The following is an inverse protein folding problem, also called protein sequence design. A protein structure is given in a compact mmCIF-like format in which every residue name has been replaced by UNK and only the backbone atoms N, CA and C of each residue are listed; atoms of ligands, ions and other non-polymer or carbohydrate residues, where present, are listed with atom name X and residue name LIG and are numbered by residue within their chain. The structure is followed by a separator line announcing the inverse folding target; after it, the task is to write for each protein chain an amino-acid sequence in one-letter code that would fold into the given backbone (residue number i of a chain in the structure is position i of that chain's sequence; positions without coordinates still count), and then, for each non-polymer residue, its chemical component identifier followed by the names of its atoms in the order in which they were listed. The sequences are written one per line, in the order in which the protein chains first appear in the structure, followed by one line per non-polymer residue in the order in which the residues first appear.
data_IF_192684674123
#
_entry.id   IF_192684674123
#
_cell.length_a   1.000
_cell.length_b   1.000
_cell.length_c   1.000
_cell.angle_alpha   90.00
_cell.angle_beta   90.00
_cell.angle_gamma   90.00
#
_symmetry.space_group_name_H-M   'P 1'
#
loop_
_entity.id
_entity.type
_entity.pdbx_description
1 polymer ?
#
# COMPACT_ATOMS: atom_id res chain seq x y z
N UNK A 1 17.45 14.98 14.49
CA UNK A 1 17.36 14.05 15.30
C UNK A 1 16.88 12.75 14.14
N UNK A 2 17.88 11.59 13.94
CA UNK A 2 17.57 10.74 12.79
C UNK A 2 16.62 9.78 13.59
N UNK A 3 15.45 9.45 12.75
CA UNK A 3 14.94 8.57 12.77
C UNK A 3 15.10 7.11 12.60
N UNK A 4 15.50 6.32 13.54
CA UNK A 4 15.49 5.00 13.38
C UNK A 4 14.65 4.32 13.96
N UNK A 5 13.89 3.55 13.10
CA UNK A 5 13.45 1.96 13.45
C UNK A 5 14.04 1.48 14.43
N UNK A 6 13.65 0.84 15.48
CA UNK A 6 14.75 0.49 16.69
C UNK A 6 13.96 -1.19 16.56
N UNK A 7 12.75 -1.52 15.94
CA UNK A 7 11.81 -2.69 16.46
C UNK A 7 11.18 -2.90 15.72
N UNK A 8 11.08 -3.84 14.41
CA UNK A 8 9.38 -4.06 13.42
C UNK A 8 9.16 -5.21 13.75
N UNK A 9 7.79 -5.44 13.19
CA UNK A 9 7.32 -6.89 13.53
C UNK A 9 5.83 -6.75 12.66
N UNK A 10 5.07 -8.31 12.69
CA UNK A 10 3.81 -7.86 12.28
C UNK A 10 2.83 -9.26 13.39
N UNK A 11 1.97 -9.24 13.70
CA UNK A 11 0.84 -10.10 14.62
C UNK A 11 -0.24 -10.24 14.17
N UNK A 12 -0.67 -11.29 13.67
CA UNK A 12 -2.38 -11.40 13.55
C UNK A 12 -3.23 -10.77 14.63
N UNK A 13 -4.49 -9.92 13.87
CA UNK A 13 -5.04 -9.21 14.91
C UNK A 13 -5.57 -9.76 16.36
N UNK A 14 -5.97 -10.74 16.22
CA UNK A 14 -6.21 -12.26 17.24
C UNK A 14 -5.20 -12.11 18.39
N UNK A 15 -4.25 -11.80 17.91
CA UNK A 15 -3.07 -12.06 18.95
C UNK A 15 -2.37 -10.41 19.46
N UNK A 16 -2.91 -9.05 19.08
CA UNK A 16 -2.80 -8.60 18.97
C UNK A 16 -2.58 -8.00 20.58
N UNK A 17 -2.96 -8.26 21.67
CA UNK A 17 -2.83 -8.21 22.99
C UNK A 17 -1.92 -9.06 23.54
N UNK A 18 -0.96 -9.76 22.98
CA UNK A 18 0.21 -10.57 23.11
C UNK A 18 1.49 -10.08 22.98
N UNK A 19 1.40 -9.13 22.44
CA UNK A 19 2.45 -7.92 22.11
C UNK A 19 3.38 -7.58 23.35
N UNK A 20 3.78 -8.16 23.81
CA UNK A 20 5.09 -7.66 24.59
C UNK A 20 5.88 -6.00 24.46
N UNK A 21 5.30 -5.50 25.10
CA UNK A 21 5.17 -3.46 25.54
C UNK A 21 6.42 -3.89 26.57
N UNK A 22 6.84 -4.40 27.48
CA UNK A 22 7.34 -4.53 28.79
C UNK A 22 8.59 -3.58 28.78
N UNK A 23 9.46 -3.89 27.64
CA UNK A 23 10.95 -3.40 26.62
C UNK A 23 10.67 -1.72 27.28
N UNK A 24 9.34 -1.47 26.53
CA UNK A 24 9.40 -0.41 26.02
C UNK A 24 8.49 0.80 27.38
N UNK A 25 9.81 1.86 27.50
CA UNK A 25 9.99 2.13 28.99
C UNK A 25 9.06 3.79 29.44
N UNK A 26 9.77 4.09 27.79
CA UNK A 26 8.46 5.42 27.42
C UNK A 26 8.29 5.78 26.14
N UNK A 27 6.84 5.67 25.87
CA UNK A 27 6.47 6.23 24.69
C UNK A 27 5.59 7.59 24.45
N UNK A 28 5.87 8.50 23.57
CA UNK A 28 5.66 9.48 23.65
C UNK A 28 4.45 10.08 23.06
N UNK A 29 4.35 9.10 21.96
CA UNK A 29 3.26 8.93 21.10
C UNK A 29 2.81 8.06 20.29
N UNK A 30 1.56 7.54 19.85
CA UNK A 30 1.23 6.25 19.12
C UNK A 30 0.73 7.31 17.56
N UNK A 31 1.09 6.82 16.64
CA UNK A 31 0.51 7.00 15.22
C UNK A 31 0.04 6.09 14.98
N UNK A 32 -1.25 5.77 14.60
CA UNK A 32 -2.24 4.02 13.83
C UNK A 32 -2.93 4.63 12.20
N UNK A 33 -2.38 3.70 11.72
CA UNK A 33 -3.24 3.68 10.25
C UNK A 33 -4.26 2.00 10.61
N UNK A 34 -5.27 2.99 10.47
CA UNK A 34 -6.74 1.57 10.88
C UNK A 34 -7.58 1.59 9.35
N UNK A 35 -7.31 0.58 8.45
CA UNK A 35 -8.13 0.47 7.70
C UNK A 35 -9.44 -0.45 8.05
N UNK A 36 -9.56 -1.29 9.20
CA UNK A 36 -10.32 -2.32 9.78
C UNK A 36 -11.48 -1.29 11.18
N UNK A 37 -11.90 -2.28 11.24
CA UNK A 37 -13.16 -1.71 12.81
C UNK A 37 -12.90 -1.55 13.57
N UNK A 38 -13.24 -0.25 14.43
CA UNK A 38 -13.29 0.37 15.44
C UNK A 38 -12.53 -0.80 16.66
N UNK A 39 -12.90 -2.06 16.66
CA UNK A 39 -12.51 -2.74 17.80
C UNK A 39 -10.99 -3.17 18.00
N UNK A 40 -10.18 -2.98 16.59
CA UNK A 40 -8.95 -3.11 16.96
C UNK A 40 -8.08 -1.95 17.50
N UNK A 41 -8.93 -0.22 17.03
CA UNK A 41 -7.85 0.54 17.87
C UNK A 41 -8.31 0.77 19.02
N UNK A 42 -9.56 0.08 19.78
CA UNK A 42 -9.97 0.47 21.27
C UNK A 42 -9.27 -1.05 21.65
N UNK A 43 -9.25 -2.18 21.59
CA UNK A 43 -7.44 -2.97 21.97
C UNK A 43 -6.55 -2.40 21.88
N UNK A 44 -5.88 -1.43 21.17
CA UNK A 44 -4.79 -0.91 20.66
C UNK A 44 -4.92 0.21 22.34
N UNK A 45 -5.86 1.06 22.22
CA UNK A 45 -6.01 2.34 23.38
C UNK A 45 -6.20 1.16 25.04
N UNK A 46 -6.75 0.15 24.89
CA UNK A 46 -6.56 -0.64 26.35
C UNK A 46 -5.00 -1.57 26.26
N UNK A 47 -4.63 -1.63 25.82
CA UNK A 47 -2.99 -2.13 25.78
C UNK A 47 -2.46 -1.05 26.20
N UNK A 48 -2.26 0.07 25.76
CA UNK A 48 -1.74 1.11 26.17
C UNK A 48 -1.49 2.68 26.70
N UNK A 49 -3.04 1.95 27.79
CA UNK A 49 -3.18 2.88 28.69
C UNK A 49 -2.42 2.92 29.86
N UNK A 50 -0.86 2.09 29.50
CA UNK A 50 -0.63 2.77 31.27
C UNK A 50 0.89 3.72 30.74
N UNK A 51 0.62 3.87 29.07
CA UNK A 51 1.99 4.62 28.74
C UNK A 51 0.98 6.59 28.98
N UNK A 52 0.01 6.85 29.25
CA UNK A 52 -0.33 7.98 29.64
C UNK A 52 0.06 9.05 28.17
N UNK A 53 -0.23 8.17 26.94
CA UNK A 53 0.45 9.06 25.69
C UNK A 53 -0.47 9.40 24.63
N UNK A 54 -0.20 10.18 23.69
CA UNK A 54 -1.26 10.68 22.55
C UNK A 54 -1.69 9.17 21.99
N UNK A 55 -2.62 9.15 21.58
CA UNK A 55 -2.89 8.28 20.37
C UNK A 55 -3.53 8.80 18.97
N UNK A 56 -2.77 8.94 18.02
CA UNK A 56 -3.43 9.78 16.67
C UNK A 56 -3.32 8.96 15.62
N UNK A 57 -4.71 8.50 15.57
CA UNK A 57 -5.40 7.87 14.25
C UNK A 57 -5.55 9.04 13.36
N UNK A 58 -4.99 8.32 11.84
CA UNK A 58 -4.75 9.37 10.58
C UNK A 58 -5.95 8.93 10.07
N UNK A 59 -6.39 10.08 9.51
CA UNK A 59 -7.00 10.25 8.60
C UNK A 59 -6.64 10.58 7.27
N UNK A 60 -7.60 10.14 5.76
CA UNK A 60 -7.27 10.92 4.77
C UNK A 60 -7.73 11.91 4.47
N UNK A 61 -7.38 12.83 5.40
CA UNK A 61 -8.24 14.70 5.11
C UNK A 61 -6.74 15.38 4.35
N UNK A 62 -6.76 16.28 3.44
CA UNK A 62 -5.51 17.22 3.27
C UNK A 62 -5.59 17.97 4.51
N UNK A 63 -3.89 18.36 4.24
CA UNK A 63 -2.83 18.88 4.93
C UNK A 63 -2.17 19.75 4.16
N UNK A 64 -1.01 20.29 4.57
CA UNK A 64 -0.09 21.44 4.06
C UNK A 64 0.60 20.37 2.91
N UNK A 65 0.92 19.62 3.40
CA UNK A 65 1.92 18.39 2.36
C UNK A 65 1.33 18.03 1.18
N UNK A 66 0.06 17.41 1.03
CA UNK A 66 -0.65 17.07 0.28
C UNK A 66 -2.12 17.31 0.28
N UNK A 67 -2.80 17.51 -0.73
CA UNK A 67 -4.48 17.61 -1.02
C UNK A 67 -4.76 16.64 -1.65
N UNK A 68 -5.81 16.17 -0.83
CA UNK A 68 -7.03 15.20 -1.30
C UNK A 68 -7.78 15.34 -2.16
N UNK A 69 -8.16 15.12 -3.37
CA UNK A 69 -8.68 15.56 -4.34
C UNK A 69 -10.14 14.96 -4.47
N UNK A 70 -9.91 13.77 -3.74
CA UNK A 70 -11.47 12.85 -3.68
C UNK A 70 -12.82 14.08 -3.38
N UNK A 71 -13.26 13.64 -4.38
CA UNK A 71 -14.64 14.41 -3.98
C UNK A 71 -15.16 14.20 -2.19
N UNK A 72 -15.12 13.00 -1.90
CA UNK A 72 -15.18 12.60 -0.28
C UNK A 72 -13.88 12.24 0.04
N UNK A 73 -13.04 12.92 0.81
CA UNK A 73 -12.16 12.42 1.31
C UNK A 73 -12.35 11.51 2.50
N UNK A 74 -13.11 10.97 3.15
CA UNK A 74 -13.20 10.22 4.03
C UNK A 74 -13.51 9.11 3.62
N UNK A 75 -13.68 8.87 2.14
CA UNK A 75 -13.67 7.59 1.29
C UNK A 75 -12.13 7.06 1.36
N UNK A 76 -11.42 7.42 0.80
CA UNK A 76 -10.25 7.70 0.69
C UNK A 76 -9.01 5.94 1.89
N UNK A 77 -9.22 5.16 1.58
CA UNK A 77 -8.37 4.31 2.19
C UNK A 77 -6.70 5.07 2.94
N UNK A 78 -6.95 4.75 4.52
CA UNK A 78 -5.67 6.07 4.94
C UNK A 78 -4.60 4.89 4.49
N UNK A 79 -4.07 3.53 4.10
CA UNK A 79 -3.30 3.09 3.77
C UNK A 79 -2.52 3.87 2.19
N UNK A 80 -3.67 3.86 1.64
CA UNK A 80 -3.32 4.39 0.26
C UNK A 80 -2.76 6.21 0.83
N UNK A 81 -3.62 6.98 1.03
CA UNK A 81 -3.18 7.84 1.69
C UNK A 81 -1.75 8.29 2.27
N UNK A 82 -1.61 7.51 3.45
CA UNK A 82 0.13 7.37 4.03
C UNK A 82 1.27 7.13 2.90
N UNK A 83 0.57 5.53 1.98
CA UNK A 83 1.81 5.42 1.04
C UNK A 83 2.24 6.82 -0.02
N UNK A 84 1.39 7.41 0.38
CA UNK A 84 0.80 8.84 -1.00
C UNK A 84 2.06 10.38 0.00
N UNK A 85 1.80 9.89 0.72
CA UNK A 85 2.29 10.96 1.98
C UNK A 85 3.73 10.93 2.07
N UNK A 86 4.13 9.27 2.08
CA UNK A 86 5.14 8.82 2.16
C UNK A 86 5.97 8.64 0.93
N UNK A 87 5.59 8.18 -0.36
CA UNK A 87 6.07 8.56 -1.27
C UNK A 87 6.41 10.20 -1.89
N UNK A 88 5.52 11.04 -1.36
CA UNK A 88 5.57 12.51 -1.81
C UNK A 88 6.69 12.89 -0.89
N UNK A 89 6.93 12.78 -0.04
CA UNK A 89 8.15 12.84 1.18
C UNK A 89 9.71 12.88 0.65
N UNK A 90 9.63 11.51 -0.13
CA UNK A 90 10.92 10.96 -0.56
C UNK A 90 11.32 11.70 -1.46
N UNK A 91 10.42 11.45 -2.38
CA UNK A 91 10.73 12.20 -3.86
C UNK A 91 10.10 13.52 -4.64
N UNK A 92 9.38 14.36 -3.71
CA UNK A 92 8.81 15.36 -3.79
C UNK A 92 8.75 15.90 -5.43
N UNK A 93 7.96 14.87 -6.46
CA UNK A 93 8.14 15.15 -7.72
C UNK A 93 6.41 14.32 -8.17
N UNK A 94 6.15 14.74 -8.92
CA UNK A 94 4.85 13.67 -10.01
C UNK A 94 5.50 12.12 -9.77
N UNK A 95 4.65 11.49 -9.35
CA UNK A 95 4.89 10.06 -9.82
C UNK A 95 3.76 9.10 -9.45
N UNK A 96 3.70 8.11 -9.54
CA UNK A 96 2.75 6.58 -9.69
C UNK A 96 3.23 6.27 -8.33
N UNK A 97 2.06 5.86 -7.64
CA UNK A 97 2.28 5.10 -6.36
C UNK A 97 1.58 3.28 -7.10
N UNK A 98 2.30 2.66 -6.73
CA UNK A 98 1.60 1.19 -6.93
C UNK A 98 1.86 0.54 -5.35
N UNK A 99 0.97 0.02 -4.61
CA UNK A 99 0.98 -0.58 -3.52
C UNK A 99 0.01 -2.29 -3.77
N UNK A 100 0.90 -2.77 -3.69
CA UNK A 100 0.83 -4.82 -4.27
C UNK A 100 0.65 -5.40 -2.93
N UNK A 101 -0.19 -5.14 -2.13
CA UNK A 101 -1.12 -6.08 -1.22
C UNK A 101 -1.80 -6.65 -1.49
N UNK A 102 -2.92 -6.94 -0.41
CA UNK A 102 -3.93 -7.37 -0.23
C UNK A 102 -5.31 -7.12 -1.25
N UNK A 103 -5.18 -5.96 -1.49
CA UNK A 103 -5.60 -5.09 -2.83
C UNK A 103 -4.41 -4.69 -3.45
N UNK A 104 -4.52 -4.14 -4.96
CA UNK A 104 -3.31 -4.02 -5.36
C UNK A 104 -3.84 -2.02 -5.89
N UNK A 105 -3.26 -1.00 -5.72
CA UNK A 105 -3.61 0.29 -6.20
C UNK A 105 -2.83 0.92 -6.76
N UNK A 106 -2.96 1.80 -7.81
CA UNK A 106 -1.98 2.51 -8.32
C UNK A 106 -2.75 3.56 -8.46
N UNK A 107 -2.07 4.80 -8.15
CA UNK A 107 -2.34 5.96 -7.20
C UNK A 107 -1.69 7.09 -7.78
N UNK A 108 -1.94 8.13 -8.41
CA UNK A 108 -1.39 9.22 -9.11
C UNK A 108 -0.98 10.28 -7.91
N UNK A 109 -0.18 10.91 -7.72
CA UNK A 109 0.48 12.44 -6.73
C UNK A 109 0.72 13.14 -8.19
N UNK A 110 0.75 14.50 -8.10
CA UNK A 110 0.76 15.01 -8.91
C UNK A 110 1.21 16.45 -8.20
N UNK A 111 1.72 17.50 -8.89
CA UNK A 111 2.46 19.20 -8.59
C UNK A 111 1.25 19.74 -9.13
N UNK A 112 0.30 20.63 -8.70
CA UNK A 112 -0.26 21.63 -9.37
C UNK A 112 0.88 23.22 -10.22
N UNK A 113 -0.21 24.13 -10.43
CA UNK A 113 0.84 25.21 -10.99
C UNK A 113 1.49 25.79 -9.73
N UNK A 114 0.84 25.52 -8.85
CA UNK A 114 0.80 26.85 -7.40
C UNK A 114 2.17 26.06 -6.76
N UNK A 115 2.59 24.50 -7.37
CA UNK A 115 3.95 24.02 -6.65
C UNK A 115 3.12 22.80 -5.25
N UNK A 116 1.66 23.17 -4.83
CA UNK A 116 0.89 21.92 -4.34
C UNK A 116 0.90 20.39 -4.97
N UNK A 117 1.27 19.52 -3.94
CA UNK A 117 1.30 18.04 -4.52
C UNK A 117 -0.28 17.77 -3.97
N UNK A 118 -1.04 17.17 -5.18
CA UNK A 118 -1.99 16.35 -5.12
C UNK A 118 -2.10 14.79 -5.05
N UNK A 119 -2.84 14.41 -4.23
CA UNK A 119 -3.25 12.57 -4.58
C UNK A 119 -4.63 12.98 -5.27
N UNK A 120 -4.66 12.66 -7.20
CA UNK A 120 -5.45 12.69 -7.66
C UNK A 120 -6.22 11.61 -8.18
N UNK A 121 -5.99 10.53 -6.96
CA UNK A 121 -6.69 9.51 -7.21
C UNK A 121 -6.25 8.36 -7.93
N UNK A 122 -6.80 7.15 -8.38
CA UNK A 122 -6.12 6.13 -9.15
C UNK A 122 -7.26 4.90 -9.17
N UNK A 123 -6.48 4.15 -9.05
CA UNK A 123 -7.56 2.51 -9.37
C UNK A 123 -7.40 1.53 -8.03
N UNK A 124 -8.09 0.38 -7.81
CA UNK A 124 -8.00 -0.46 -7.11
C UNK A 124 -8.27 -1.69 -7.93
N UNK A 125 -7.52 -2.72 -7.69
CA UNK A 125 -8.34 -4.17 -8.10
C UNK A 125 -7.36 -5.23 -6.62
N UNK A 126 -8.37 -6.18 -6.70
CA UNK A 126 -7.53 -7.18 -5.57
C UNK A 126 -6.30 -7.61 -6.17
N UNK A 127 -6.03 -8.40 -5.10
CA UNK A 127 -4.79 -8.70 -5.05
C UNK A 127 -4.74 -9.88 -5.28
N UNK A 128 -3.10 -10.45 -5.51
CA UNK A 128 -3.10 -11.56 -6.31
C UNK A 128 -3.55 -12.91 -5.50
N UNK A 129 -3.85 -12.91 -3.81
CA UNK A 129 -4.02 -14.33 -3.45
C UNK A 129 -5.30 -13.82 -3.36
N UNK A 130 -6.39 -12.42 -3.36
CA UNK A 130 -7.91 -12.50 -3.16
C UNK A 130 -8.00 -13.11 -4.53
N UNK A 131 -7.50 -12.84 -5.97
CA UNK A 131 -7.82 -13.08 -6.99
C UNK A 131 -7.48 -14.29 -7.30
N UNK A 132 -6.71 -15.34 -6.73
CA UNK A 132 -6.54 -16.92 -6.41
C UNK A 132 -7.66 -17.50 -5.73
N UNK A 133 -8.22 -17.06 -4.27
CA UNK A 133 -8.94 -17.38 -3.77
C UNK A 133 -10.73 -17.36 -4.13
N UNK A 134 -10.53 -16.28 -4.89
CA UNK A 134 -12.16 -15.89 -5.63
C UNK A 134 -12.63 -17.21 -6.43
N UNK A 135 -11.20 -17.12 -7.37
CA UNK A 135 -11.35 -18.47 -8.26
C UNK A 135 -11.55 -19.59 -7.76
N UNK A 136 -10.75 -20.05 -6.98
CA UNK A 136 -10.70 -21.57 -6.03
C UNK A 136 -11.95 -21.56 -5.32
N UNK A 137 -12.74 -20.86 -4.48
CA UNK A 137 -13.74 -21.01 -3.98
C UNK A 137 -15.50 -21.28 -5.20
N UNK A 138 -15.14 -20.37 -6.15
CA UNK A 138 -16.13 -20.33 -7.37
C UNK A 138 -15.80 -21.93 -8.22
N UNK A 139 -14.69 -22.52 -8.21
CA UNK A 139 -15.28 -23.77 -9.09
C UNK A 139 -14.16 -25.25 -8.56
N UNK A 140 -14.27 -25.34 -7.44
CA UNK A 140 -13.76 -25.88 -6.20
C UNK A 140 -12.55 -26.97 -7.66
N UNK A 141 -12.06 -26.60 -8.04
CA UNK A 141 -10.90 -27.09 -9.34
C UNK A 141 -9.66 -25.82 -9.25
N UNK A 142 -9.54 -25.17 -8.87
CA UNK A 142 -8.14 -24.29 -9.14
C UNK A 142 -7.80 -24.52 -7.67
N UNK A 143 -6.27 -24.41 -7.86
CA UNK A 143 -5.31 -24.61 -6.48
C UNK A 143 -5.18 -22.96 -6.29
N UNK A 144 -4.53 -22.49 -5.06
CA UNK A 144 -4.54 -21.14 -4.16
C UNK A 144 -3.14 -21.19 -4.76
N UNK A 145 -1.98 -21.95 -5.15
CA UNK A 145 -1.04 -21.53 -5.12
C UNK A 145 -0.34 -20.87 -6.17
N UNK A 146 0.51 -19.93 -6.45
CA UNK A 146 0.84 -19.57 -7.49
C UNK A 146 1.79 -20.82 -8.64
N UNK A 147 1.25 -20.53 -9.66
CA UNK A 147 2.03 -21.01 -10.92
C UNK A 147 2.81 -20.13 -11.76
N UNK A 148 3.81 -20.68 -12.91
CA UNK A 148 4.48 -20.19 -13.61
C UNK A 148 3.64 -19.19 -14.79
N UNK A 149 3.84 -18.08 -14.77
CA UNK A 149 3.57 -16.95 -15.68
C UNK A 149 3.76 -16.90 -17.10
N UNK A 150 2.77 -17.31 -18.29
CA UNK A 150 3.25 -17.62 -19.47
C UNK A 150 2.47 -17.94 -20.29
N UNK A 151 2.16 -17.65 -21.71
CA UNK A 151 1.30 -17.36 -22.41
C UNK A 151 2.01 -18.35 -24.01
N UNK A 152 0.98 -19.20 -24.74
CA UNK A 152 -0.21 -19.78 -23.63
C UNK A 152 0.47 -20.80 -22.45
N UNK A 153 -0.83 -20.84 -21.54
CA UNK A 153 -0.28 -21.88 -20.46
C UNK A 153 -0.89 -23.13 -21.12
N UNK A 154 -0.39 -23.98 -20.13
CA UNK A 154 -0.66 -25.18 -20.93
C UNK A 154 -1.35 -25.82 -19.45
N UNK A 155 -1.68 -25.45 -18.59
CA UNK A 155 -2.12 -26.24 -17.02
C UNK A 155 -2.93 -25.08 -16.37
N UNK A 156 -4.24 -25.25 -15.90
CA UNK A 156 -5.29 -24.60 -15.58
C UNK A 156 -4.43 -23.40 -14.13
N UNK A 157 -3.13 -24.17 -13.23
CA UNK A 157 -2.69 -23.43 -12.29
C UNK A 157 -2.05 -21.83 -12.68
N UNK A 158 -1.04 -22.60 -13.98
CA UNK A 158 -0.15 -21.46 -14.60
C UNK A 158 -1.07 -20.71 -15.75
N UNK A 159 -2.27 -20.95 -16.08
CA UNK A 159 -3.28 -20.33 -16.84
C UNK A 159 -3.82 -19.35 -16.02
N UNK A 160 -4.26 -19.60 -14.51
CA UNK A 160 -5.06 -18.40 -13.75
C UNK A 160 -4.06 -17.45 -13.40
N UNK A 161 -2.79 -17.91 -13.07
CA UNK A 161 -1.64 -17.06 -12.53
C UNK A 161 -0.94 -15.49 -13.93
N UNK A 162 -0.84 -16.31 -14.51
CA UNK A 162 -0.81 -15.60 -15.95
C UNK A 162 -2.09 -14.50 -16.32
N UNK A 163 -3.54 -14.89 -15.78
CA UNK A 163 -4.45 -14.31 -16.19
C UNK A 163 -4.33 -13.35 -15.05
N UNK A 164 -4.25 -13.57 -13.82
CA UNK A 164 -4.00 -12.28 -13.12
C UNK A 164 -3.06 -11.35 -13.16
N UNK A 165 -1.74 -12.00 -13.04
CA UNK A 165 -0.49 -11.04 -13.38
C UNK A 165 -0.68 -10.10 -14.98
N UNK A 166 -1.45 -10.71 -15.63
CA UNK A 166 -1.56 -9.83 -16.92
C UNK A 166 -2.26 -8.96 -16.89
N UNK A 167 -3.35 -8.99 -15.92
CA UNK A 167 -4.79 -8.09 -15.25
C UNK A 167 -3.98 -6.95 -14.93
N UNK A 168 -2.92 -6.98 -14.24
CA UNK A 168 -2.41 -5.76 -12.70
C UNK A 168 -1.67 -5.47 -14.29
N UNK A 169 -0.46 -6.08 -15.09
CA UNK A 169 0.20 -5.45 -16.30
C UNK A 169 -0.37 -4.33 -16.91
N UNK A 170 -1.93 -4.91 -17.53
CA UNK A 170 -2.63 -4.31 -18.38
C UNK A 170 -2.88 -3.22 -17.97
N UNK A 171 -3.43 -3.07 -16.51
CA UNK A 171 -3.60 -1.99 -15.55
C UNK A 171 -2.41 -0.73 -15.27
N UNK A 172 -1.65 -1.24 -15.10
CA UNK A 172 -0.19 -0.32 -14.86
C UNK A 172 0.18 0.22 -16.59
N UNK A 173 0.09 -0.81 -17.27
CA UNK A 173 0.34 -0.60 -18.75
C UNK A 173 -0.95 0.95 -19.49
N UNK A 174 -1.81 0.69 -18.59
CA UNK A 174 -3.16 1.62 -19.16
C UNK A 174 -2.73 3.02 -18.35
N UNK A 175 -2.27 2.67 -17.39
CA UNK A 175 -1.70 4.49 -16.60
C UNK A 175 -0.77 4.75 -17.26
N UNK A 176 0.22 4.07 -17.18
CA UNK A 176 1.68 4.61 -17.97
C UNK A 176 1.72 4.71 -19.60
N UNK A 177 0.87 4.68 -20.17
CA UNK A 177 0.03 5.18 -21.63
C UNK A 177 -0.72 6.62 -21.92
N UNK A 178 -1.06 6.89 -20.73
CA UNK A 178 -2.02 7.83 -20.19
C UNK A 178 -1.23 9.44 -19.53
N UNK A 179 -0.40 8.91 -19.29
CA UNK A 179 0.90 9.61 -18.48
C UNK A 179 2.21 10.19 -18.89
N UNK A 180 2.84 10.94 -18.69
CA UNK A 180 4.33 11.22 -19.34
C UNK A 180 5.05 10.39 -18.57
N UNK A 181 5.79 10.05 -20.10
CA UNK A 181 6.72 8.74 -20.18
C UNK A 181 7.76 8.22 -18.87
N UNK A 182 7.89 9.71 -18.48
CA UNK A 182 9.11 9.16 -17.67
C UNK A 182 8.83 9.73 -15.85
N UNK A 183 7.30 9.84 -16.01
CA UNK A 183 7.11 9.49 -14.54
C UNK A 183 7.46 8.56 -13.64
N UNK A 184 8.42 8.32 -12.64
CA UNK A 184 8.82 7.26 -11.73
C UNK A 184 7.41 6.66 -11.08
N UNK A 185 7.86 5.35 -10.91
CA UNK A 185 6.96 4.48 -10.14
C UNK A 185 7.50 3.85 -9.25
N UNK A 186 7.01 4.09 -8.02
CA UNK A 186 6.98 3.54 -7.06
C UNK A 186 6.22 2.16 -6.40
N UNK A 187 6.98 0.94 -6.14
CA UNK A 187 6.11 0.27 -6.18
C UNK A 187 6.47 -0.72 -5.00
N UNK A 188 5.34 -0.92 -3.68
CA UNK A 188 5.52 -1.17 -2.79
C UNK A 188 4.35 -2.54 -2.40
N UNK A 189 4.87 -2.91 -1.23
CA UNK A 189 3.81 -4.22 -0.45
C UNK A 189 4.41 -5.56 -0.59
N UNK A 190 4.24 -6.30 -0.24
CA UNK A 190 4.43 -8.13 -0.11
C UNK A 190 4.24 -8.58 -1.52
N UNK A 191 3.84 -8.53 -2.36
CA UNK A 191 3.90 -8.83 -3.74
C UNK A 191 4.62 -7.76 -5.04
N UNK A 192 5.33 -6.77 -4.64
CA UNK A 192 6.17 -5.73 -5.03
C UNK A 192 6.90 -6.72 -5.78
N UNK A 193 7.98 -7.37 -5.12
CA UNK A 193 9.30 -8.55 -6.08
C UNK A 193 9.05 -8.99 -7.54
N UNK A 194 7.44 -9.71 -6.79
CA UNK A 194 6.31 -10.52 -8.29
C UNK A 194 5.70 -9.70 -9.44
N UNK A 195 5.41 -8.75 -8.82
CA UNK A 195 4.90 -7.63 -10.02
C UNK A 195 6.25 -6.83 -10.99
N UNK A 196 7.18 -6.67 -10.06
CA UNK A 196 8.69 -6.15 -10.79
C UNK A 196 9.17 -7.41 -11.65
N UNK A 197 9.18 -8.93 -11.42
CA UNK A 197 9.49 -9.79 -12.06
C UNK A 197 8.67 -9.81 -13.38
N UNK A 198 7.82 -9.84 -13.40
CA UNK A 198 7.15 -9.56 -14.69
C UNK A 198 7.07 -8.31 -15.19
N UNK A 199 7.34 -7.52 -14.29
CA UNK A 199 7.34 -5.76 -15.66
C UNK A 199 8.32 -6.32 -17.30
N UNK A 200 6.90 -5.59 -17.87
CA UNK A 200 7.49 -5.29 -19.32
C UNK A 200 8.57 -4.06 -19.18
N UNK A 201 9.48 -4.02 -19.90
CA UNK A 201 10.71 -3.14 -20.07
C UNK A 201 10.34 -1.39 -20.12
N UNK A 202 9.40 -1.37 -20.70
CA UNK A 202 8.97 0.09 -21.54
C UNK A 202 8.52 0.90 -19.86
N UNK A 203 8.26 0.17 -18.79
CA UNK A 203 8.10 0.73 -17.29
C UNK A 203 9.04 0.09 -16.38
N UNK A 204 9.71 -0.86 -16.28
CA UNK A 204 10.38 -1.70 -15.68
C UNK A 204 11.77 -0.40 -15.44
N UNK A 205 12.08 -0.13 -16.29
CA UNK A 205 13.40 0.97 -15.81
C UNK A 205 13.00 2.02 -14.70
N UNK A 206 11.64 2.49 -14.84
CA UNK A 206 11.26 3.53 -14.18
C UNK A 206 10.92 3.06 -12.60
N UNK A 207 10.56 1.51 -12.32
CA UNK A 207 10.15 1.28 -11.07
C UNK A 207 11.53 1.39 -10.15
N UNK A 208 10.92 2.07 -8.79
CA UNK A 208 11.88 1.60 -7.29
C UNK A 208 10.98 1.20 -7.06
N UNK A 209 11.56 0.11 -5.73
CA UNK A 209 10.77 -0.82 -4.64
C UNK A 209 11.15 -0.06 -3.55
N UNK A 210 10.07 0.29 -2.75
CA UNK A 210 9.94 1.36 -2.01
C UNK A 210 9.01 -0.03 -0.38
N UNK A 211 9.64 -0.38 0.22
CA UNK A 211 8.81 -1.40 1.33
C UNK A 211 8.50 -0.91 2.51
N UNK A 212 8.38 0.60 2.42
CA UNK A 212 8.13 1.23 4.17
C UNK A 212 7.18 2.76 3.63
N UNK A 213 6.64 2.91 2.34
CA UNK A 213 6.13 3.74 2.53
C UNK A 213 4.82 4.41 2.99
N UNK A 214 4.06 3.06 3.86
CA UNK A 214 2.85 3.59 4.82
C UNK A 214 3.64 4.35 6.00
N UNK A 215 4.70 3.56 6.52
CA UNK A 215 5.53 3.78 7.82
C UNK A 215 6.58 5.18 7.98
N UNK A 216 6.61 5.52 6.33
CA UNK A 216 7.40 7.44 6.16
C UNK A 216 6.06 8.10 5.96
N UNK A 217 4.51 7.69 5.47
CA UNK A 217 3.66 8.35 5.46
C UNK A 217 3.11 8.93 7.08
N UNK A 218 3.47 7.57 8.00
CA UNK A 218 3.14 8.04 9.06
C UNK A 218 4.18 8.71 10.11
N UNK A 219 5.50 8.67 9.61
CA UNK A 219 6.31 9.73 10.34
C UNK A 219 5.94 10.98 10.24
N UNK A 220 5.44 11.50 9.16
CA UNK A 220 4.88 12.81 8.89
C UNK A 220 3.99 13.57 10.15
N UNK A 221 2.97 12.48 11.23
CA UNK A 221 2.62 12.48 12.22
C UNK A 221 3.29 12.36 13.72
N UNK A 222 4.44 12.49 13.57
CA UNK A 222 5.31 12.15 14.86
C UNK A 222 5.79 13.79 14.98
#
# INVERSE_FOLDING_TARGET
NEKNIILSGSVLVENFMDIDLTEIKLLKKVVVSNVNHSIVLDKLKENLIHFDCPIIEVISESNEELINDYSDQSTLGVDRWLAAMGAWKIYGEDLIVINAGTAITIDLIQIDQKRKAHFRGGMILPGIAISLGILNNSTNLIDTEIGQSQYPSLNTKDAVTTGILTSIQGAVNLVCKKLPSDLPILLSGGDADLIFSQSEDDWKSRIKIESDLIFEGLMSYV
#
